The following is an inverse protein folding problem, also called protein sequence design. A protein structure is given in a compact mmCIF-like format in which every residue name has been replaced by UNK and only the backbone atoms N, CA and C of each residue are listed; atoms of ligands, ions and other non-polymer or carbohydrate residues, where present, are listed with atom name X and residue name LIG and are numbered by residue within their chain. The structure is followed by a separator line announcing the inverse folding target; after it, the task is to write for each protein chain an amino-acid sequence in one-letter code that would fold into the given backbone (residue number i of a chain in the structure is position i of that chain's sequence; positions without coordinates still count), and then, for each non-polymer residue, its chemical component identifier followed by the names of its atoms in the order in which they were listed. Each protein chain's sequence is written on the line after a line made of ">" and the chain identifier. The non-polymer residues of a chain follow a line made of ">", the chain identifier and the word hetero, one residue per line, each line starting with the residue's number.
data_IF_171940638574
#
_entry.id   IF_171940638574
#
_cell.length_a   1.000
_cell.length_b   1.000
_cell.length_c   1.000
_cell.angle_alpha   90.00
_cell.angle_beta   90.00
_cell.angle_gamma   90.00
#
_symmetry.space_group_name_H-M   'P 1'
#
loop_
_entity.id
_entity.type
_entity.pdbx_description
1 polymer ?
#
# COMPACT_ATOMS: atom_id res chain seq x y z
N UNK A 1 17.59 -24.68 27.40
CA UNK A 1 17.05 -23.98 26.70
C UNK A 1 17.90 -22.11 26.01
N UNK A 2 18.29 -22.08 24.55
CA UNK A 2 19.02 -21.36 24.31
C UNK A 2 18.41 -19.95 25.13
N UNK A 3 19.15 -18.81 25.29
CA UNK A 3 18.42 -17.51 26.05
C UNK A 3 17.45 -16.44 25.15
N UNK A 4 18.02 -17.12 23.98
CA UNK A 4 17.15 -16.24 22.89
C UNK A 4 15.96 -17.04 22.68
N UNK A 5 15.66 -18.04 22.67
CA UNK A 5 14.50 -18.76 22.65
C UNK A 5 13.54 -18.27 23.54
N UNK A 6 13.75 -18.27 24.73
CA UNK A 6 13.12 -18.55 26.26
C UNK A 6 12.39 -16.82 25.67
N UNK A 7 13.67 -15.70 25.64
CA UNK A 7 12.81 -14.39 25.27
C UNK A 7 11.97 -13.94 23.61
N UNK A 8 12.35 -15.12 22.91
CA UNK A 8 11.26 -15.09 21.52
C UNK A 8 9.95 -15.76 22.10
N UNK A 9 9.84 -16.73 23.10
CA UNK A 9 8.57 -17.08 23.58
C UNK A 9 7.74 -16.26 24.52
N UNK A 10 8.18 -15.62 25.03
CA UNK A 10 7.84 -13.79 25.99
C UNK A 10 7.63 -13.25 24.76
N UNK A 11 8.41 -13.18 24.12
CA UNK A 11 7.83 -12.03 23.13
C UNK A 11 6.46 -12.47 22.22
N UNK A 12 6.54 -13.98 21.83
CA UNK A 12 5.39 -14.08 20.90
C UNK A 12 3.76 -14.24 21.94
N UNK A 13 4.64 -14.25 23.30
CA UNK A 13 3.22 -14.55 23.85
C UNK A 13 2.48 -13.25 24.25
N UNK A 14 3.60 -11.84 24.63
CA UNK A 14 3.44 -10.76 24.75
C UNK A 14 2.61 -10.18 23.40
N UNK A 15 2.91 -10.46 22.01
CA UNK A 15 1.88 -9.80 20.81
C UNK A 15 0.71 -10.58 20.86
N UNK A 16 0.30 -12.16 21.39
CA UNK A 16 -0.90 -12.59 21.68
C UNK A 16 -2.25 -11.90 22.35
N UNK A 17 -1.31 -11.14 23.64
CA UNK A 17 -1.90 -10.44 24.77
C UNK A 17 -2.36 -9.27 24.38
N UNK A 18 -1.43 -8.35 23.12
CA UNK A 18 -1.79 -7.21 22.34
C UNK A 18 -2.52 -7.42 21.10
N UNK A 19 -2.99 -8.26 21.13
CA UNK A 19 -4.08 -8.66 19.93
C UNK A 19 -4.22 -8.99 18.53
N UNK A 20 -2.44 -9.46 18.37
CA UNK A 20 -2.00 -9.60 17.42
C UNK A 20 -2.63 -11.01 16.75
N UNK A 21 -2.70 -11.24 15.54
CA UNK A 21 -3.25 -12.89 15.10
C UNK A 21 -2.11 -13.73 15.74
N UNK A 22 -2.20 -14.87 15.49
CA UNK A 22 -1.42 -16.28 15.95
C UNK A 22 -0.28 -16.26 14.56
N UNK A 23 -0.82 -15.93 13.69
CA UNK A 23 -0.19 -15.65 11.95
C UNK A 23 0.85 -14.72 11.94
N UNK A 24 0.61 -13.41 12.86
CA UNK A 24 1.30 -12.38 12.67
C UNK A 24 2.45 -12.93 13.81
N UNK A 25 2.16 -13.02 15.15
CA UNK A 25 2.95 -13.73 15.93
C UNK A 25 4.07 -14.16 15.69
N UNK A 26 3.66 -15.23 14.86
CA UNK A 26 4.42 -16.64 14.28
C UNK A 26 5.51 -15.48 13.51
N UNK A 27 4.99 -14.79 12.62
CA UNK A 27 6.17 -13.86 11.34
C UNK A 27 7.19 -13.02 12.16
N UNK A 28 6.55 -12.32 13.40
CA UNK A 28 7.35 -11.60 14.16
C UNK A 28 8.66 -11.94 14.81
N UNK A 29 8.30 -13.23 15.36
CA UNK A 29 8.65 -14.08 16.14
C UNK A 29 10.12 -14.83 15.41
N UNK A 30 9.64 -15.13 13.97
CA UNK A 30 10.59 -15.71 13.20
C UNK A 30 11.41 -14.66 13.07
N UNK A 31 11.17 -13.07 12.85
CA UNK A 31 11.99 -12.32 12.23
C UNK A 31 13.34 -11.88 13.17
N UNK A 32 12.28 -11.56 14.27
CA UNK A 32 13.06 -11.29 15.63
C UNK A 32 14.19 -12.27 15.76
N UNK A 33 14.09 -13.28 15.53
CA UNK A 33 14.90 -14.72 15.75
C UNK A 33 16.03 -14.69 14.58
N UNK A 34 15.83 -14.04 13.67
CA UNK A 34 16.63 -13.86 12.49
C UNK A 34 17.50 -12.49 13.22
N UNK A 35 17.11 -11.44 13.58
CA UNK A 35 17.83 -10.49 14.06
C UNK A 35 18.48 -10.76 14.84
N UNK A 36 17.94 -11.40 16.28
CA UNK A 36 18.86 -11.71 17.40
C UNK A 36 20.36 -12.88 16.95
N UNK A 37 19.81 -13.68 16.22
CA UNK A 37 20.77 -14.52 15.91
C UNK A 37 22.36 -13.64 15.19
N UNK A 38 22.10 -12.93 14.41
CA UNK A 38 22.77 -12.05 13.53
C UNK A 38 23.41 -10.73 14.47
N UNK A 39 22.44 -10.07 15.81
CA UNK A 39 23.08 -9.16 16.59
C UNK A 39 22.76 -9.74 18.01
N UNK A 40 23.73 -11.06 18.27
CA UNK A 40 22.95 -11.50 19.38
C UNK A 40 23.73 -10.61 20.65
N UNK A 41 24.41 -9.77 20.93
CA UNK A 41 24.57 -8.38 21.86
C UNK A 41 23.34 -7.51 21.83
N UNK A 42 22.47 -7.24 20.94
CA UNK A 42 21.14 -6.52 21.00
C UNK A 42 20.43 -7.03 22.42
N UNK A 43 20.80 -8.64 22.97
CA UNK A 43 19.84 -9.42 23.83
C UNK A 43 20.43 -8.66 25.40
N UNK A 44 21.57 -8.23 25.49
CA UNK A 44 22.36 -7.65 26.73
C UNK A 44 22.76 -6.15 26.84
N UNK A 45 22.57 -5.88 25.76
CA UNK A 45 22.68 -3.80 25.49
C UNK A 45 21.95 -3.46 26.35
N UNK A 46 22.57 -2.00 26.70
CA UNK A 46 21.39 -1.30 27.14
C UNK A 46 20.60 -0.41 26.18
N UNK A 47 19.39 0.46 26.69
CA UNK A 47 18.32 1.12 25.78
C UNK A 47 19.22 1.82 24.53
N UNK A 48 20.07 2.61 24.85
CA UNK A 48 20.30 3.69 23.64
C UNK A 48 21.47 2.24 22.80
N UNK A 49 22.06 1.59 23.16
CA UNK A 49 23.29 0.78 22.07
C UNK A 49 22.41 -0.44 21.97
N UNK A 50 21.20 -0.67 22.35
CA UNK A 50 20.23 -1.46 21.70
C UNK A 50 19.29 -1.16 20.08
N UNK A 51 19.29 0.30 20.71
CA UNK A 51 18.53 1.45 19.41
C UNK A 51 19.60 1.47 18.43
N UNK A 52 20.69 1.30 18.97
CA UNK A 52 21.68 1.85 17.90
C UNK A 52 21.95 0.54 17.01
N UNK A 53 22.07 -0.83 17.67
CA UNK A 53 22.08 -2.06 16.69
C UNK A 53 21.09 -1.91 16.04
N UNK A 54 19.45 -1.76 16.32
CA UNK A 54 18.23 -1.91 15.81
C UNK A 54 18.60 -1.07 14.61
N UNK A 55 18.76 0.78 14.92
CA UNK A 55 19.01 1.18 13.69
C UNK A 55 19.58 0.29 12.39
N UNK A 56 21.12 0.14 13.01
CA UNK A 56 22.26 -0.48 12.04
C UNK A 56 21.73 -1.79 11.23
N UNK A 57 21.09 -2.58 12.12
CA UNK A 57 20.48 -3.52 11.16
C UNK A 57 19.13 -3.53 10.32
N UNK A 58 18.51 -2.26 10.43
CA UNK A 58 17.50 -2.07 9.90
C UNK A 58 18.04 -1.19 8.29
N UNK A 59 19.32 -0.69 8.80
CA UNK A 59 19.75 0.27 7.41
C UNK A 59 20.26 -0.83 6.51
N UNK A 60 20.81 -1.98 6.84
CA UNK A 60 21.37 -2.86 5.62
C UNK A 60 20.14 -3.33 5.55
N UNK A 61 19.16 -4.05 5.74
CA UNK A 61 17.56 -4.28 5.08
C UNK A 61 17.72 -4.27 3.53
N UNK A 62 17.58 -4.22 2.34
CA UNK A 62 17.01 -3.72 1.13
C UNK A 62 15.91 -3.17 1.25
N UNK A 63 16.11 -1.88 0.34
CA UNK A 63 15.24 -0.50 0.65
C UNK A 63 13.83 -1.05 -0.42
N UNK A 64 13.53 -2.37 0.10
CA UNK A 64 11.95 -2.65 -0.73
C UNK A 64 11.28 -2.73 0.28
N UNK A 65 9.46 -3.33 -0.35
CA UNK A 65 9.18 -3.48 0.99
C UNK A 65 8.65 -4.94 1.41
N UNK A 66 9.64 -5.70 0.96
CA UNK A 66 10.11 -7.40 1.62
C UNK A 66 10.78 -6.56 3.32
N UNK A 67 11.28 -5.73 3.27
CA UNK A 67 12.28 -5.16 4.44
C UNK A 67 11.38 -4.41 5.87
N UNK A 68 9.92 -4.03 5.42
CA UNK A 68 9.14 -3.59 6.14
C UNK A 68 8.53 -4.39 7.04
N UNK A 69 8.44 -5.63 6.90
CA UNK A 69 7.89 -6.77 7.80
C UNK A 69 9.35 -7.08 9.19
N UNK A 70 10.33 -7.09 8.22
CA UNK A 70 11.66 -7.11 9.69
C UNK A 70 11.88 -6.41 9.75
N UNK A 71 11.96 -4.88 9.16
CA UNK A 71 12.28 -3.87 10.17
C UNK A 71 10.98 -3.62 11.24
N UNK A 72 9.52 -3.82 10.71
CA UNK A 72 8.68 -3.84 11.84
C UNK A 72 9.22 -4.98 12.71
N UNK A 73 9.19 -6.24 12.86
CA UNK A 73 9.40 -7.04 14.14
C UNK A 73 10.78 -6.88 14.41
N UNK A 74 11.36 -5.97 14.29
CA UNK A 74 12.99 -5.64 15.02
C UNK A 74 12.61 -4.72 15.86
N UNK A 75 11.78 -3.45 15.59
CA UNK A 75 11.24 -2.93 16.13
C UNK A 75 10.09 -3.18 17.39
N UNK A 76 9.29 -3.72 17.13
CA UNK A 76 8.38 -4.35 18.12
C UNK A 76 9.21 -5.36 19.03
N UNK A 77 10.00 -6.00 18.66
CA UNK A 77 11.16 -6.07 19.87
C UNK A 77 11.76 -5.96 20.75
N UNK A 78 12.06 -4.72 20.21
CA UNK A 78 13.01 -3.51 21.15
C UNK A 78 11.77 -2.97 21.86
N UNK A 79 10.54 -2.58 21.68
CA UNK A 79 9.77 -1.94 22.57
C UNK A 79 8.84 -3.38 23.20
N UNK A 80 8.94 -4.26 23.13
CA UNK A 80 8.88 -5.55 24.08
C UNK A 80 9.96 -5.40 25.70
N UNK A 81 10.99 -5.48 24.69
CA UNK A 81 12.43 -5.54 25.69
C UNK A 81 12.81 -4.47 26.58
N UNK A 82 12.05 -2.93 26.43
CA UNK A 82 12.41 -1.67 27.31
C UNK A 82 11.22 -1.29 27.53
N UNK A 83 9.57 -2.03 27.15
CA UNK A 83 8.79 -1.42 27.70
C UNK A 83 8.25 -0.03 27.51
N UNK A 84 8.44 0.23 26.33
CA UNK A 84 8.91 1.65 25.60
C UNK A 84 8.32 1.46 24.27
N UNK A 85 7.13 2.47 24.09
CA UNK A 85 7.62 2.55 22.30
C UNK A 85 8.70 3.06 21.44
N UNK A 86 8.89 2.19 20.35
CA UNK A 86 10.49 2.10 19.23
C UNK A 86 10.69 3.72 19.05
N UNK A 87 9.41 4.49 18.54
CA UNK A 87 8.89 5.20 18.40
C UNK A 87 7.45 6.10 18.60
N UNK A 88 7.75 7.53 19.18
CA UNK A 88 6.88 8.19 19.82
C UNK A 88 5.46 8.32 18.73
N UNK A 89 5.37 7.30 18.31
CA UNK A 89 4.39 6.83 16.77
C UNK A 89 3.19 6.40 17.86
N UNK A 90 2.25 7.05 18.65
CA UNK A 90 1.10 6.44 18.61
C UNK A 90 0.11 5.73 17.52
N UNK A 91 -0.44 4.53 18.03
CA UNK A 91 -0.68 3.19 17.23
C UNK A 91 -2.22 3.83 17.65
N UNK A 92 -3.02 4.18 16.43
CA UNK A 92 -4.56 4.78 16.80
C UNK A 92 -5.11 3.48 17.39
N UNK A 93 -5.03 2.11 17.48
CA UNK A 93 -5.74 0.79 18.15
C UNK A 93 -5.33 0.76 19.49
N UNK A 94 -3.70 1.54 20.26
CA UNK A 94 -3.57 1.07 21.54
C UNK A 94 -4.00 2.90 21.58
N UNK A 95 -4.51 3.64 21.80
CA UNK A 95 -4.62 4.76 21.80
C UNK A 95 -5.97 4.64 22.93
N UNK A 96 -6.14 4.73 24.13
CA UNK A 96 -7.30 4.61 25.01
C UNK A 96 -8.37 6.36 24.92
N UNK A 97 -9.50 6.35 24.25
CA UNK A 97 -9.59 7.69 24.09
C UNK A 97 -10.77 7.83 25.21
N UNK A 98 -11.30 8.57 25.70
CA UNK A 98 -12.52 9.27 26.70
C UNK A 98 -14.01 8.24 26.05
N UNK A 99 -15.08 8.43 26.49
CA UNK A 99 -16.16 8.06 26.10
C UNK A 99 -16.55 8.64 25.04
N UNK A 100 -16.29 10.49 25.44
CA UNK A 100 -16.99 11.37 24.82
C UNK A 100 -15.92 11.47 23.47
N UNK A 101 -14.99 11.22 23.74
CA UNK A 101 -14.17 10.78 22.03
C UNK A 101 -14.49 9.87 21.33
N UNK A 102 -14.75 8.57 21.76
CA UNK A 102 -15.39 7.36 21.12
C UNK A 102 -17.30 7.68 20.79
N UNK A 103 -17.86 8.36 21.31
CA UNK A 103 -19.02 8.46 20.89
C UNK A 103 -19.02 9.72 19.47
N UNK A 104 -18.00 10.39 19.74
CA UNK A 104 -17.92 11.11 18.35
C UNK A 104 -17.34 10.71 16.87
N UNK A 105 -16.61 9.75 17.46
CA UNK A 105 -16.08 8.85 16.26
C UNK A 105 -16.92 8.18 15.86
N UNK A 106 -17.88 7.09 16.79
CA UNK A 106 -18.80 7.00 16.64
C UNK A 106 -20.11 7.37 15.48
N UNK A 107 -20.43 8.36 15.49
CA UNK A 107 -21.04 9.44 14.89
C UNK A 107 -20.46 9.72 13.67
N UNK A 108 -19.01 10.46 13.30
CA UNK A 108 -18.21 10.75 12.68
C UNK A 108 -18.31 9.27 11.56
N UNK A 109 -18.90 8.04 11.87
CA UNK A 109 -18.50 7.12 11.24
C UNK A 109 -19.84 6.94 10.54
N UNK A 110 -20.71 6.69 10.91
CA UNK A 110 -22.18 7.10 10.86
C UNK A 110 -22.38 8.20 9.58
N UNK A 111 -21.82 9.28 10.01
CA UNK A 111 -21.79 10.10 8.87
C UNK A 111 -21.27 10.14 8.12
N UNK A 112 -19.77 9.50 7.89
CA UNK A 112 -19.50 8.80 6.63
C UNK A 112 -19.81 7.48 5.58
N UNK A 113 -20.30 6.56 6.37
CA UNK A 113 -21.15 5.47 5.66
C UNK A 113 -22.69 6.26 5.31
N UNK A 114 -23.21 7.21 6.03
CA UNK A 114 -24.45 7.45 5.03
C UNK A 114 -24.14 8.73 3.66
N UNK A 115 -23.04 9.14 3.70
CA UNK A 115 -22.71 10.59 2.99
C UNK A 115 -21.97 10.53 2.30
N UNK A 116 -21.00 9.40 2.71
CA UNK A 116 -19.57 9.68 2.17
C UNK A 116 -19.51 8.78 0.79
N UNK A 117 -20.10 7.53 0.24
CA UNK A 117 -20.23 6.33 -0.86
C UNK A 117 -18.76 6.38 -0.98
N UNK A 118 -17.82 5.91 0.61
CA UNK A 118 -16.54 5.47 0.54
C UNK A 118 -16.94 4.09 1.19
N UNK A 119 -15.70 3.27 0.81
CA UNK A 119 -15.44 1.95 0.78
C UNK A 119 -14.94 1.59 2.87
N UNK A 120 -15.81 0.99 3.05
CA UNK A 120 -15.73 0.43 4.95
C UNK A 120 -14.12 0.43 5.40
N UNK A 121 -13.43 0.35 4.58
CA UNK A 121 -11.85 0.32 4.40
C UNK A 121 -11.05 1.89 4.83
N UNK A 122 -11.51 2.52 4.04
CA UNK A 122 -11.42 4.08 3.92
C UNK A 122 -12.15 4.59 5.10
N UNK A 123 -13.34 4.60 5.60
CA UNK A 123 -13.77 4.66 6.84
C UNK A 123 -13.08 4.63 8.05
N UNK A 124 -12.83 3.30 8.34
CA UNK A 124 -12.16 3.16 9.37
C UNK A 124 -10.79 3.73 9.85
N UNK A 125 -10.28 4.04 7.96
CA UNK A 125 -8.75 4.55 8.39
C UNK A 125 -9.07 6.41 8.80
N UNK A 126 -9.71 6.92 8.05
CA UNK A 126 -10.53 8.65 8.45
C UNK A 126 -10.91 8.09 9.97
N UNK A 127 -11.58 7.73 10.43
CA UNK A 127 -11.99 7.50 12.04
C UNK A 127 -10.70 7.49 12.83
N UNK A 128 -9.99 6.43 11.98
CA UNK A 128 -8.38 6.23 13.20
C UNK A 128 -7.80 7.55 13.08
N UNK A 129 -7.28 8.50 12.05
CA UNK A 129 -7.09 9.46 11.92
C UNK A 129 -7.37 11.04 12.64
N UNK A 130 -8.80 10.71 12.84
CA UNK A 130 -9.90 11.97 13.76
C UNK A 130 -9.48 11.29 14.70
N UNK A 131 -9.23 9.60 15.41
CA UNK A 131 -8.60 9.58 17.18
C UNK A 131 -7.74 10.57 16.94
N UNK A 132 -6.57 10.16 16.28
CA UNK A 132 -5.44 10.16 16.57
C UNK A 132 -6.11 12.27 16.77
N UNK A 133 -6.03 12.72 15.85
CA UNK A 133 -6.11 14.10 16.17
C UNK A 133 -7.18 14.65 17.51
N UNK A 134 -7.84 13.94 17.64
CA UNK A 134 -9.08 14.37 19.29
C UNK A 134 -8.16 13.82 20.03
N UNK A 135 -7.13 12.78 20.30
CA UNK A 135 -6.58 12.49 21.44
C UNK A 135 -5.49 13.09 21.85
N UNK A 136 -4.89 13.93 20.70
CA UNK A 136 -3.80 14.85 20.99
C UNK A 136 -4.28 16.42 21.25
N UNK A 137 -5.58 17.10 20.73
CA UNK A 137 -6.15 18.27 21.42
C UNK A 137 -6.75 17.88 22.43
N UNK A 138 -6.96 17.02 23.13
CA UNK A 138 -7.54 16.93 24.32
C UNK A 138 -7.06 15.49 25.42
N UNK A 139 -5.95 15.47 25.64
CA UNK A 139 -5.26 14.66 26.00
C UNK A 139 -5.77 14.36 27.50
N UNK A 140 -6.56 14.97 28.46
CA UNK A 140 -6.99 15.06 29.90
C UNK A 140 -8.11 14.22 29.07
N UNK A 141 -8.67 14.11 28.04
CA UNK A 141 -10.09 13.28 28.16
C UNK A 141 -11.36 13.87 27.58
N UNK A 142 -11.17 15.21 28.31
CA UNK A 142 -12.19 16.15 28.45
C UNK A 142 -12.45 16.86 26.76
N UNK A 143 -13.39 15.93 25.95
CA UNK A 143 -14.05 16.32 24.74
C UNK A 143 -15.21 17.22 24.99
N UNK A 144 -14.74 18.15 24.43
CA UNK A 144 -16.36 19.28 24.03
C UNK A 144 -16.02 19.24 22.47
N UNK A 145 -17.02 18.82 21.60
CA UNK A 145 -17.02 19.18 19.87
C UNK A 145 -16.89 20.92 19.82
N UNK A 146 -17.35 21.70 20.44
CA UNK A 146 -17.52 23.13 20.07
C UNK A 146 -15.98 23.70 20.81
N UNK A 147 -15.58 22.92 21.06
CA UNK A 147 -13.84 23.41 21.87
C UNK A 147 -12.72 23.54 20.80
N UNK A 148 -13.11 22.76 19.73
CA UNK A 148 -12.06 22.46 19.15
C UNK A 148 -11.94 23.82 17.78
N UNK A 149 -10.65 24.48 17.60
CA UNK A 149 -10.56 25.78 17.04
C UNK A 149 -9.52 25.52 16.06
N UNK A 150 -9.52 25.93 15.22
CA UNK A 150 -8.72 26.47 13.61
C UNK A 150 -7.44 26.31 14.63
N UNK A 151 -6.68 26.89 15.30
CA UNK A 151 -5.49 26.57 15.89
C UNK A 151 -5.66 24.91 16.30
N UNK A 152 -5.98 24.34 16.85
CA UNK A 152 -6.14 22.92 17.18
C UNK A 152 -5.76 22.38 16.13
N UNK A 153 -6.28 22.48 14.86
CA UNK A 153 -5.68 21.54 13.13
C UNK A 153 -4.68 21.99 13.11
N UNK A 154 -4.37 23.68 12.88
CA UNK A 154 -3.32 23.72 12.22
C UNK A 154 -1.83 23.28 13.10
N UNK A 155 -2.09 23.02 15.04
CA UNK A 155 -0.95 23.09 15.46
C UNK A 155 -0.72 21.49 15.33
N UNK A 156 -1.92 20.61 15.35
CA UNK A 156 -1.45 19.09 14.84
C UNK A 156 -0.96 18.98 13.77
N UNK A 157 -1.12 19.93 12.79
CA UNK A 157 -0.74 19.48 11.28
C UNK A 157 0.21 19.57 11.08
N UNK A 158 0.75 20.83 11.77
CA UNK A 158 2.34 21.31 11.81
C UNK A 158 3.44 20.68 12.21
N UNK A 159 2.64 20.06 13.81
CA UNK A 159 3.43 18.33 14.81
C UNK A 159 3.53 17.72 13.59
N UNK A 160 2.62 17.20 13.21
CA UNK A 160 2.78 15.55 12.01
C UNK A 160 3.71 16.73 10.98
N UNK A 161 3.99 17.25 10.72
CA UNK A 161 4.40 17.47 9.27
C UNK A 161 6.13 17.59 9.26
N UNK A 162 6.86 17.66 10.82
CA UNK A 162 8.42 17.28 11.47
C UNK A 162 8.24 16.17 10.95
N UNK A 163 7.27 14.98 11.97
CA UNK A 163 7.59 13.44 11.94
C UNK A 163 7.16 12.65 10.70
N UNK A 164 6.55 13.43 9.80
CA UNK A 164 5.86 12.19 8.88
C UNK A 164 6.49 12.73 7.37
N UNK A 165 6.41 11.54 6.17
CA UNK A 165 6.67 11.59 4.73
C UNK A 165 5.60 12.59 4.33
N UNK A 166 5.40 13.50 3.61
CA UNK A 166 4.51 13.92 2.34
C UNK A 166 3.44 13.57 1.96
N UNK A 167 3.23 12.14 1.73
CA UNK A 167 2.32 11.63 1.46
C UNK A 167 1.46 10.99 2.83
N UNK A 168 1.97 10.69 3.77
CA UNK A 168 1.48 10.55 4.57
C UNK A 168 0.30 12.03 5.57
N UNK A 169 1.36 13.08 5.16
CA UNK A 169 0.81 14.35 5.66
C UNK A 169 -0.89 14.75 4.48
N UNK A 170 -0.97 14.27 3.22
CA UNK A 170 -1.65 14.67 2.16
C UNK A 170 -2.68 14.00 2.61
N UNK A 171 -2.90 12.58 3.01
CA UNK A 171 -4.02 11.62 3.64
C UNK A 171 -4.17 12.37 4.57
N UNK A 172 -3.97 12.75 5.93
CA UNK A 172 -4.36 13.34 7.36
C UNK A 172 -5.01 14.56 7.00
N UNK A 173 -4.22 15.30 5.68
CA UNK A 173 -5.40 16.77 5.55
C UNK A 173 -6.70 16.24 5.00
N UNK A 174 -6.62 15.00 4.43
CA UNK A 174 -7.88 14.67 3.26
C UNK A 174 -8.63 13.97 4.22
N UNK A 175 -8.12 13.23 5.31
CA UNK A 175 -9.03 12.44 6.36
C UNK A 175 -9.85 13.85 7.50
N UNK A 176 -8.76 15.17 8.03
CA UNK A 176 -9.19 16.42 8.51
C UNK A 176 -10.35 16.89 7.70
N UNK A 177 -10.01 17.19 6.62
CA UNK A 177 -11.05 17.57 5.99
C UNK A 177 -12.19 17.13 5.97
N UNK A 178 -12.67 16.04 5.93
CA UNK A 178 -13.73 15.21 6.11
C UNK A 178 -14.59 15.57 7.44
N UNK A 179 -13.62 15.36 8.87
CA UNK A 179 -14.05 15.59 9.98
C UNK A 179 -14.56 17.03 9.74
N UNK A 180 -13.98 18.33 9.63
CA UNK A 180 -14.04 19.35 9.55
C UNK A 180 -15.96 19.62 9.03
N UNK A 181 -15.67 19.06 7.63
CA UNK A 181 -17.60 18.87 7.13
C UNK A 181 -17.86 18.43 8.26
N UNK A 182 -18.16 17.06 8.79
CA UNK A 182 -18.23 16.30 9.35
C UNK A 182 -19.14 17.70 10.95
N UNK A 183 -18.27 18.68 11.18
CA UNK A 183 -18.42 19.72 12.47
C UNK A 183 -19.59 20.45 12.01
N UNK A 184 -18.95 21.11 10.30
CA UNK A 184 -20.48 22.07 9.60
C UNK A 184 -21.46 21.51 9.31
N UNK A 185 -21.71 20.39 9.43
CA UNK A 185 -23.25 19.37 9.27
C UNK A 185 -23.86 19.36 10.53
N UNK A 186 -22.83 19.33 11.67
CA UNK A 186 -23.21 19.51 12.83
C UNK A 186 -23.82 21.13 13.50
N UNK A 187 -23.32 21.96 12.61
CA UNK A 187 -23.65 23.41 12.68
C UNK A 187 -22.50 24.31 13.42
N UNK A 188 -21.36 23.48 13.38
CA UNK A 188 -19.88 24.32 13.76
C UNK A 188 -19.05 24.76 11.96
N UNK A 189 -19.59 25.46 12.25
CA UNK A 189 -18.44 25.93 10.73
C UNK A 189 -17.83 27.56 10.48
N UNK A 190 -17.01 27.64 12.25
CA UNK A 190 -15.86 28.71 12.59
C UNK A 190 -14.74 27.87 11.67
N UNK A 191 -14.07 26.62 11.44
CA UNK A 191 -12.77 26.02 10.75
C UNK A 191 -13.36 25.97 9.81
N UNK A 192 -12.48 26.85 8.59
CA UNK A 192 -12.62 27.01 7.09
C UNK A 192 -11.69 25.60 6.45
N UNK A 193 -12.74 24.71 5.54
CA UNK A 193 -11.96 23.89 5.37
C UNK A 193 -10.67 24.05 4.08
N UNK A 194 -9.70 25.35 3.84
CA UNK A 194 -8.89 25.04 3.78
C UNK A 194 -7.74 25.71 4.39
N UNK A 195 -8.34 26.09 6.08
CA UNK A 195 -7.11 25.86 6.85
C UNK A 195 -6.35 24.77 6.76
N UNK A 196 -6.55 23.41 6.34
CA UNK A 196 -6.53 22.18 5.90
C UNK A 196 -5.34 22.31 4.96
N UNK A 197 -5.69 22.92 4.18
CA UNK A 197 -4.79 22.95 2.90
C UNK A 197 -3.27 23.52 2.88
N UNK A 198 -2.88 23.27 4.14
CA UNK A 198 -1.18 23.90 4.31
C UNK A 198 -0.67 22.96 3.82
N UNK A 199 -0.92 21.74 2.72
CA UNK A 199 0.00 21.80 1.68
C UNK A 199 0.78 23.27 1.28
N UNK A 200 1.33 23.59 0.98
CA UNK A 200 2.21 24.57 0.30
C UNK A 200 2.17 24.32 -0.98
N UNK A 201 2.28 24.31 -2.45
CA UNK A 201 2.00 24.26 -4.01
C UNK A 201 2.63 22.79 -3.77
N UNK A 202 1.70 21.45 -4.04
CA UNK A 202 2.50 20.40 -3.88
C UNK A 202 3.16 20.41 -5.02
N UNK A 203 4.38 20.53 -4.77
CA UNK A 203 5.42 20.67 -6.40
C UNK A 203 4.78 19.24 -6.58
N UNK A 204 4.35 19.05 -7.69
CA UNK A 204 4.33 18.02 -8.40
C UNK A 204 5.05 17.56 -8.86
N UNK A 205 5.64 16.98 -8.01
CA UNK A 205 7.34 15.94 -8.05
C UNK A 205 7.45 15.69 -9.71
N UNK A 206 7.72 16.53 -10.77
CA UNK A 206 8.03 16.30 -11.81
C UNK A 206 8.85 14.99 -11.86
N UNK A 207 9.02 14.39 -11.05
CA UNK A 207 9.76 13.22 -11.04
C UNK A 207 8.90 12.02 -11.47
N UNK A 208 9.55 11.10 -12.95
CA UNK A 208 8.94 10.36 -13.67
C UNK A 208 8.23 9.49 -12.61
N UNK A 209 7.01 9.28 -12.37
CA UNK A 209 6.72 8.13 -11.44
C UNK A 209 7.30 6.56 -11.65
N UNK A 210 8.19 6.37 -10.93
CA UNK A 210 9.12 5.01 -11.05
C UNK A 210 8.32 3.89 -11.38
N UNK A 211 9.07 3.29 -12.47
CA UNK A 211 8.25 2.33 -13.34
C UNK A 211 9.10 1.10 -13.75
N UNK A 212 8.80 -0.14 -13.68
CA UNK A 212 9.66 -1.23 -13.87
C UNK A 212 10.42 -0.40 -15.93
N UNK A 213 11.40 -1.37 -15.82
CA UNK A 213 12.30 -1.18 -17.02
C UNK A 213 11.75 -2.73 -17.73
N UNK A 214 11.39 -3.14 -19.20
CA UNK A 214 11.42 -3.80 -19.76
C UNK A 214 12.46 -5.37 -19.48
N UNK A 215 13.46 -4.64 -19.13
CA UNK A 215 14.45 -5.83 -18.35
C UNK A 215 14.32 -6.34 -16.72
N UNK A 216 13.54 -4.94 -16.64
CA UNK A 216 13.60 -5.69 -14.40
C UNK A 216 12.58 -6.58 -15.06
N UNK A 217 11.58 -6.14 -15.71
CA UNK A 217 10.29 -6.79 -15.69
C UNK A 217 10.35 -8.33 -15.86
N UNK A 218 11.36 -8.39 -16.98
CA UNK A 218 11.78 -9.75 -17.66
C UNK A 218 12.47 -10.45 -16.72
N UNK A 219 13.36 -9.50 -15.38
CA UNK A 219 13.87 -10.33 -14.15
C UNK A 219 13.15 -10.70 -13.05
N UNK A 220 12.07 -9.78 -12.80
CA UNK A 220 11.33 -10.58 -12.14
C UNK A 220 10.55 -11.57 -12.55
N UNK A 221 9.93 -11.96 -13.71
CA UNK A 221 9.36 -12.98 -14.00
C UNK A 221 9.98 -14.25 -13.86
N UNK A 222 11.76 -14.20 -14.65
CA UNK A 222 12.85 -15.34 -14.12
C UNK A 222 13.15 -15.27 -12.86
N UNK A 223 12.57 -14.45 -12.05
CA UNK A 223 13.21 -14.59 -10.37
C UNK A 223 12.12 -16.01 -10.05
N UNK A 224 11.02 -16.45 -10.49
CA UNK A 224 9.47 -17.18 -9.86
C UNK A 224 9.94 -18.04 -10.43
N UNK A 225 10.17 -19.43 -9.69
CA UNK A 225 10.65 -20.84 -9.95
C UNK A 225 9.04 -21.59 -10.59
N UNK A 226 8.79 -21.30 -11.94
CA UNK A 226 7.41 -21.81 -12.61
C UNK A 226 7.63 -23.39 -12.49
N UNK A 227 8.61 -24.03 -11.66
CA UNK A 227 8.38 -25.78 -11.59
C UNK A 227 7.46 -26.16 -10.25
N UNK A 228 7.21 -24.86 -9.18
CA UNK A 228 6.60 -24.76 -8.26
C UNK A 228 5.12 -23.98 -9.02
N UNK A 229 4.09 -24.71 -7.90
CA UNK A 229 2.89 -24.53 -7.85
C UNK A 229 2.74 -22.42 -7.88
N UNK A 230 3.54 -22.40 -6.86
CA UNK A 230 3.56 -20.60 -6.44
C UNK A 230 4.06 -19.99 -7.28
N UNK A 231 5.12 -20.27 -7.72
CA UNK A 231 6.10 -19.81 -8.93
C UNK A 231 5.39 -19.80 -10.21
N UNK A 232 4.67 -20.45 -10.47
CA UNK A 232 3.71 -20.43 -11.20
C UNK A 232 2.30 -19.43 -11.77
N UNK A 233 1.81 -19.53 -10.53
CA UNK A 233 0.95 -18.93 -9.41
C UNK A 233 1.51 -17.18 -9.78
N UNK A 234 2.83 -17.10 -8.94
CA UNK A 234 3.67 -15.92 -9.41
C UNK A 234 3.87 -14.67 -10.30
N UNK A 235 4.05 -15.86 -11.40
CA UNK A 235 4.13 -15.34 -12.86
C UNK A 235 2.97 -15.11 -13.78
N UNK A 236 1.93 -15.62 -13.19
CA UNK A 236 0.64 -15.45 -13.85
C UNK A 236 0.12 -14.15 -13.46
N UNK A 237 0.10 -13.74 -12.30
CA UNK A 237 -0.20 -12.21 -11.20
C UNK A 237 0.43 -11.51 -12.07
N UNK A 238 1.94 -11.89 -12.06
CA UNK A 238 2.58 -11.21 -12.85
C UNK A 238 2.45 -9.89 -14.32
N UNK A 239 2.29 -11.05 -14.76
CA UNK A 239 1.82 -11.41 -15.77
C UNK A 239 0.49 -10.30 -16.74
N UNK A 240 -0.68 -10.77 -15.54
CA UNK A 240 -2.14 -10.13 -15.50
C UNK A 240 -1.93 -8.55 -15.00
N UNK A 241 -0.89 -8.33 -14.42
CA UNK A 241 -0.54 -6.77 -14.16
C UNK A 241 -0.06 -5.95 -14.70
N UNK A 242 1.62 -6.69 -15.77
CA UNK A 242 2.61 -6.36 -16.82
C UNK A 242 2.23 -6.35 -18.01
N UNK A 243 1.26 -7.25 -17.87
CA UNK A 243 1.00 -7.15 -19.53
C UNK A 243 -0.86 -6.43 -19.85
N UNK A 244 -1.46 -7.03 -18.92
CA UNK A 244 -3.15 -6.18 -18.77
C UNK A 244 -3.38 -5.27 -17.90
N UNK A 245 -1.96 -4.80 -17.43
CA UNK A 245 -2.44 -3.48 -16.70
C UNK A 245 -3.65 -3.48 -15.47
N UNK A 246 -3.59 -4.70 -15.06
CA UNK A 246 -4.72 -4.92 -13.76
C UNK A 246 -4.48 -4.61 -12.53
N UNK A 247 -5.04 -4.22 -11.46
CA UNK A 247 -4.54 -3.71 -10.28
C UNK A 247 -4.68 -4.90 -10.06
N UNK A 248 -3.21 -5.07 -8.35
CA UNK A 248 -3.35 -6.49 -7.53
C UNK A 248 -4.84 -6.57 -6.81
N UNK A 249 -5.84 -5.65 -6.44
CA UNK A 249 -6.85 -6.31 -6.07
C UNK A 249 -8.20 -6.66 -7.38
N UNK A 250 -7.56 -6.33 -8.54
CA UNK A 250 -8.92 -6.83 -9.48
C UNK A 250 -7.85 -8.36 -9.53
N UNK A 251 -6.67 -8.83 -9.92
CA UNK A 251 -5.74 -10.01 -9.91
C UNK A 251 -6.61 -10.88 -9.14
N UNK A 252 -6.21 -10.07 -7.81
CA UNK A 252 -7.29 -11.21 -6.54
C UNK A 252 -8.53 -11.36 -6.44
N UNK A 253 -9.44 -10.75 -7.59
CA UNK A 253 -10.76 -10.86 -7.39
C UNK A 253 -11.18 -11.96 -8.22
N UNK A 254 -10.08 -12.08 -9.30
CA UNK A 254 -10.49 -13.09 -11.09
C UNK A 254 -10.77 -14.78 -10.33
N UNK A 255 -11.90 -15.35 -10.95
CA UNK A 255 -12.47 -16.31 -11.02
C UNK A 255 -12.10 -16.96 -12.40
N UNK A 256 -12.11 -18.38 -12.22
CA UNK A 256 -12.11 -19.43 -13.71
C UNK A 256 -13.10 -19.21 -14.59
N UNK A 257 -14.19 -18.04 -14.17
CA UNK A 257 -15.48 -17.71 -15.19
C UNK A 257 -14.93 -16.63 -15.75
N UNK A 258 -13.94 -15.33 -15.38
CA UNK A 258 -13.49 -14.74 -15.83
C UNK A 258 -12.80 -14.75 -17.22
N UNK A 259 -11.84 -16.18 -17.27
CA UNK A 259 -11.18 -16.33 -18.49
C UNK A 259 -12.39 -17.00 -19.37
N UNK A 260 -11.98 -16.17 -20.48
CA UNK A 260 -13.24 -16.60 -21.75
C UNK A 260 -11.91 -17.61 -22.52
N UNK A 261 -11.38 -18.55 -22.58
CA UNK A 261 -10.44 -19.66 -23.18
C UNK A 261 -10.91 -19.52 -25.13
N UNK A 262 -11.91 -19.46 -25.20
CA UNK A 262 -12.45 -20.04 -26.65
C UNK A 262 -12.32 -18.17 -27.24
N UNK A 263 -12.70 -17.18 -26.53
CA UNK A 263 -12.64 -15.67 -26.64
C UNK A 263 -11.57 -14.88 -27.00
N UNK A 264 -10.50 -15.53 -26.33
CA UNK A 264 -9.22 -15.14 -26.09
C UNK A 264 -8.92 -13.83 -25.59
N UNK A 265 -9.97 -13.68 -24.31
CA UNK A 265 -10.60 -12.38 -23.19
C UNK A 265 -10.30 -13.06 -22.13
N UNK A 266 -10.21 -12.25 -20.95
CA UNK A 266 -10.31 -11.89 -19.75
C UNK A 266 -11.04 -10.79 -19.21
N UNK A 267 -12.25 -10.80 -18.37
CA UNK A 267 -13.10 -9.90 -17.79
C UNK A 267 -12.53 -9.45 -16.33
N UNK A 268 -12.68 -8.81 -16.26
CA UNK A 268 -12.01 -7.62 -14.91
C UNK A 268 -13.61 -6.99 -14.40
N UNK A 269 -13.98 -7.66 -13.68
CA UNK A 269 -15.20 -7.38 -12.78
C UNK A 269 -15.30 -5.98 -12.14
N UNK A 270 -16.31 -5.42 -11.78
CA UNK A 270 -16.22 -4.05 -11.09
C UNK A 270 -14.88 -4.06 -9.81
N UNK A 271 -14.29 -3.64 -10.28
CA UNK A 271 -13.27 -2.73 -9.00
C UNK A 271 -13.39 -1.50 -8.56
N UNK A 272 -12.70 -0.80 -8.26
CA UNK A 272 -12.98 0.25 -7.52
C UNK A 272 -13.47 1.26 -8.36
N UNK A 273 -13.54 1.61 -9.72
CA UNK A 273 -13.34 2.06 -11.06
C UNK A 273 -14.84 1.71 -11.56
N UNK A 274 -15.96 1.12 -9.98
CA UNK A 274 -17.64 0.49 -11.00
C UNK A 274 -17.54 0.11 -12.37
N UNK A 275 -16.56 0.25 -13.76
CA UNK A 275 -16.92 -0.61 -15.18
C UNK A 275 -16.36 -1.79 -14.81
N UNK A 276 -16.85 -2.60 -15.10
CA UNK A 276 -16.53 -3.75 -15.65
C UNK A 276 -15.90 -3.56 -17.13
N UNK A 277 -14.71 -4.48 -17.72
CA UNK A 277 -13.79 -4.26 -18.39
C UNK A 277 -13.51 -5.92 -19.30
N UNK A 278 -13.37 -6.09 -20.48
CA UNK A 278 -13.10 -7.44 -20.95
C UNK A 278 -11.58 -6.64 -22.04
N UNK A 279 -10.90 -7.68 -21.76
CA UNK A 279 -9.19 -7.27 -21.84
C UNK A 279 -8.96 -8.17 -22.84
N UNK A 280 -8.11 -8.33 -23.84
CA UNK A 280 -7.57 -9.76 -24.93
C UNK A 280 -6.76 -10.23 -23.88
N UNK A 281 -6.71 -11.22 -23.79
CA UNK A 281 -5.87 -12.09 -22.99
C UNK A 281 -4.84 -12.62 -24.18
N UNK A 282 -3.70 -12.19 -23.94
CA UNK A 282 -1.87 -12.63 -24.70
C UNK A 282 -1.72 -13.61 -24.58
N UNK A 283 -1.28 -14.38 -25.72
CA UNK A 283 -0.66 -15.93 -25.39
C UNK A 283 0.27 -16.11 -24.33
N UNK A 284 0.80 -15.40 -23.78
CA UNK A 284 2.12 -15.81 -23.04
C UNK A 284 1.38 -15.37 -21.44
N UNK A 285 0.11 -14.43 -21.31
CA UNK A 285 -0.49 -14.55 -19.81
C UNK A 285 -1.12 -15.71 -20.04
N UNK A 286 -2.15 -15.86 -20.88
CA UNK A 286 -3.08 -17.16 -21.42
C UNK A 286 -2.14 -18.32 -20.83
N UNK A 287 -0.82 -18.92 -21.18
CA UNK A 287 -0.08 -19.72 -21.13
C UNK A 287 0.21 -20.55 -19.76
N UNK A 288 0.38 -18.90 -18.85
CA UNK A 288 0.91 -19.31 -17.38
C UNK A 288 -0.21 -19.36 -17.14
N UNK A 289 -1.58 -18.41 -17.13
CA UNK A 289 -2.80 -18.76 -16.22
C UNK A 289 -3.03 -20.68 -16.03
N UNK A 290 -2.97 -21.14 -17.77
CA UNK A 290 -3.29 -22.58 -18.02
C UNK A 290 -2.34 -23.19 -16.95
N UNK A 291 -0.89 -23.13 -17.11
CA UNK A 291 -0.10 -23.77 -16.38
C UNK A 291 -0.38 -23.87 -15.16
N UNK A 292 -0.80 -22.35 -14.11
CA UNK A 292 -1.15 -22.31 -13.00
C UNK A 292 -1.82 -23.41 -12.44
N UNK A 293 -3.33 -23.25 -13.55
CA UNK A 293 -4.93 -23.89 -13.29
C UNK A 293 -4.21 -25.41 -13.29
N UNK A 294 -3.82 -25.96 -14.35
CA UNK A 294 -3.33 -27.10 -14.53
C UNK A 294 -2.28 -27.60 -13.11
N UNK A 295 -1.68 -27.08 -12.57
CA UNK A 295 -0.81 -27.57 -11.26
C UNK A 295 -1.49 -27.10 -10.26
N UNK A 296 -2.03 -26.49 -9.83
CA UNK A 296 -3.00 -26.27 -8.97
C UNK A 296 -4.10 -27.32 -8.26
N UNK A 297 -4.51 -27.56 -9.43
CA UNK A 297 -5.67 -28.62 -9.70
C UNK A 297 -6.96 -28.20 -9.29
N UNK A 298 -8.03 -29.01 -9.22
CA UNK A 298 -9.42 -28.74 -8.75
C UNK A 298 -9.57 -28.13 -7.04
N UNK A 299 -10.19 -27.36 -7.18
CA UNK A 299 -10.54 -26.79 -5.70
C UNK A 299 -11.79 -26.19 -5.92
N UNK A 300 -12.58 -27.29 -5.43
CA UNK A 300 -14.03 -27.45 -5.09
C UNK A 300 -14.88 -26.23 -4.05
N UNK A 301 -13.67 -26.00 -3.03
CA UNK A 301 -14.47 -24.39 -2.25
C UNK A 301 -14.80 -23.51 -2.78
N UNK A 302 -13.84 -23.11 -4.20
CA UNK A 302 -14.16 -21.81 -4.70
C UNK A 302 -13.64 -21.81 -5.86
N UNK A 303 -14.45 -20.70 -6.77
CA UNK A 303 -14.13 -20.55 -8.59
C UNK A 303 -12.91 -19.53 -8.59
N UNK A 304 -12.29 -19.03 -7.52
CA UNK A 304 -10.93 -18.49 -7.37
C UNK A 304 -10.04 -18.50 -8.31
N UNK A 305 -10.00 -17.87 -9.10
CA UNK A 305 -8.52 -18.06 -10.14
C UNK A 305 -7.18 -18.42 -9.00
N UNK A 306 -6.83 -17.85 -8.33
CA UNK A 306 -5.57 -17.21 -7.38
C UNK A 306 -6.10 -17.73 -6.04
N UNK A 307 -5.36 -18.44 -5.76
CA UNK A 307 -5.26 -19.22 -4.44
C UNK A 307 -3.83 -18.72 -3.89
N UNK A 308 -3.93 -18.88 -2.25
CA UNK A 308 -2.67 -18.76 -1.38
C UNK A 308 -2.89 -20.31 -1.02
N UNK A 309 -1.67 -20.41 -0.16
CA UNK A 309 -0.72 -21.54 -0.11
C UNK A 309 -1.93 -22.26 1.15
N UNK A 310 -3.07 -22.04 1.46
CA UNK A 310 -4.01 -22.72 2.75
C UNK A 310 -5.09 -23.09 1.37
N UNK A 311 -5.27 -22.86 0.21
CA UNK A 311 -6.04 -23.21 -0.70
C UNK A 311 -7.33 -22.20 -1.05
N UNK A 312 -6.89 -21.26 -0.10
CA UNK A 312 -8.01 -20.03 0.13
C UNK A 312 -7.94 -19.01 -0.79
N UNK A 313 -8.82 -18.35 -1.29
CA UNK A 313 -8.87 -17.26 -2.61
C UNK A 313 -7.65 -15.91 -1.60
N UNK A 314 -6.73 -15.42 -2.97
CA UNK A 314 -5.84 -14.77 -2.52
C UNK A 314 -6.19 -13.41 -1.74
N UNK A 315 -5.63 -12.24 -1.24
CA UNK A 315 -5.67 -11.43 -1.13
C UNK A 315 -4.85 -10.21 -1.49
N UNK A 316 -5.62 -9.34 -2.34
CA UNK A 316 -4.81 -8.14 -2.59
C UNK A 316 -3.60 -8.05 -1.91
N UNK A 317 -2.98 -7.85 -0.71
CA UNK A 317 -2.08 -7.76 -0.05
C UNK A 317 -1.29 -8.84 -0.18
N UNK A 318 -1.55 -9.85 -0.52
CA UNK A 318 -0.84 -10.86 -0.69
C UNK A 318 -0.27 -11.07 -1.53
N UNK A 319 -0.87 -10.56 -2.96
CA UNK A 319 -0.21 -10.16 -4.26
C UNK A 319 0.50 -9.07 -4.71
N UNK A 320 0.64 -8.21 -3.99
CA UNK A 320 1.18 -7.11 -3.53
C UNK A 320 2.54 -7.93 -2.62
N UNK A 321 2.93 -8.58 -2.04
CA UNK A 321 4.05 -9.48 -0.99
C UNK A 321 4.43 -10.43 -2.37
N UNK A 322 3.71 -10.80 -2.43
CA UNK A 322 4.46 -11.99 -3.61
C UNK A 322 5.47 -11.03 -4.71
N UNK A 323 4.47 -9.82 -5.26
CA UNK A 323 5.42 -9.21 -6.61
C UNK A 323 6.86 -8.85 -6.10
N UNK A 324 6.32 -7.99 -4.47
CA UNK A 324 7.65 -7.47 -3.48
C UNK A 324 8.86 -8.54 -3.77
N UNK A 325 8.24 -9.94 -3.34
CA UNK A 325 9.72 -11.24 -2.98
C UNK A 325 10.11 -11.41 -3.90
N UNK A 326 9.23 -11.14 -5.45
CA UNK A 326 9.84 -11.48 -6.75
C UNK A 326 11.03 -10.38 -6.89
N UNK A 327 10.51 -9.43 -6.96
CA UNK A 327 11.59 -8.01 -6.92
C UNK A 327 12.41 -8.06 -6.19
N UNK A 328 12.26 -8.33 -4.82
CA UNK A 328 13.47 -8.70 -4.49
C UNK A 328 14.63 -9.74 -4.67
N UNK A 329 14.08 -11.08 -5.25
CA UNK A 329 15.33 -12.00 -5.68
C UNK A 329 15.81 -11.70 -6.90
N UNK A 330 14.68 -10.95 -7.35
CA UNK A 330 15.45 -9.88 -9.23
C UNK A 330 16.60 -9.14 -8.78
N UNK A 331 16.90 -9.17 -7.54
CA UNK A 331 17.76 -7.56 -7.45
C UNK A 331 16.91 -6.33 -8.02
N UNK A 332 15.66 -6.23 -7.93
CA UNK A 332 15.13 -4.40 -8.68
C UNK A 332 15.19 -3.59 -7.19
N UNK A 333 15.89 -2.89 -7.18
CA UNK A 333 16.30 -1.89 -5.99
C UNK A 333 15.52 -1.04 -5.70
N UNK A 334 14.88 -0.24 -6.96
CA UNK A 334 13.64 0.71 -6.84
C UNK A 334 12.51 0.46 -7.27
N UNK A 335 11.73 -0.92 -6.40
CA UNK A 335 10.17 -1.67 -6.71
C UNK A 335 9.54 -0.46 -5.98
N UNK A 336 8.96 0.00 -7.14
CA UNK A 336 7.64 0.85 -6.70
C UNK A 336 6.27 0.25 -6.45
N UNK A 337 6.41 -0.60 -5.70
CA UNK A 337 5.19 -1.59 -5.78
C UNK A 337 4.18 -2.01 -7.06
N UNK A 338 3.20 -3.08 -7.12
CA UNK A 338 2.70 -3.60 -8.13
C UNK A 338 2.04 -2.59 -8.89
N UNK A 339 2.01 -0.89 -8.43
CA UNK A 339 1.49 0.06 -9.49
C UNK A 339 2.72 0.68 -10.42
N UNK A 340 4.07 -0.07 -10.35
CA UNK A 340 5.57 0.36 -11.12
C UNK A 340 4.94 -0.54 -12.86
N UNK A 341 4.24 -1.72 -12.25
CA UNK A 341 3.75 -2.61 -13.51
C UNK A 341 2.65 -2.23 -14.17
N UNK A 342 1.97 -1.93 -13.82
CA UNK A 342 0.76 -1.15 -14.43
C UNK A 342 0.81 0.19 -15.09
N UNK A 343 2.63 0.87 -14.33
CA UNK A 343 2.27 2.43 -15.11
C UNK A 343 3.43 1.83 -16.30
N UNK A 344 4.23 0.69 -16.37
CA UNK A 344 5.29 0.03 -17.45
C UNK A 344 4.30 0.27 -18.49
N UNK A 345 2.87 -0.29 -18.36
CA UNK A 345 1.98 -0.98 -19.32
C UNK A 345 1.22 0.57 -19.94
N UNK A 346 0.93 1.60 -19.40
CA UNK A 346 0.91 2.75 -19.30
C UNK A 346 1.55 3.45 -20.35
N UNK A 347 2.87 3.41 -20.10
CA UNK A 347 4.05 4.15 -20.58
C UNK A 347 4.47 3.05 -21.95
N UNK A 348 4.30 2.04 -22.21
CA UNK A 348 4.54 1.43 -23.06
C UNK A 348 3.75 1.76 -24.25
N UNK A 349 1.75 2.00 -23.92
CA UNK A 349 1.32 2.13 -25.02
C UNK A 349 1.16 3.37 -25.51
N UNK A 350 1.36 4.47 -24.22
CA UNK A 350 2.07 5.79 -24.71
C UNK A 350 2.78 5.73 -25.88
N UNK A 351 3.74 5.75 -25.78
CA UNK A 351 5.37 5.35 -26.24
C UNK A 351 4.53 4.55 -27.64
N UNK A 352 3.70 3.37 -27.67
CA UNK A 352 2.86 3.27 -29.04
C UNK A 352 2.51 3.83 -30.11
N UNK A 353 1.81 5.28 -29.16
CA UNK A 353 1.25 6.01 -29.84
C UNK A 353 -0.54 5.76 -29.53
N UNK A 354 -0.95 5.00 -28.74
CA UNK A 354 -2.26 5.01 -28.37
C UNK A 354 -2.56 6.06 -27.47
N UNK A 355 -3.86 6.43 -27.95
CA UNK A 355 -4.08 7.53 -27.26
C UNK A 355 -4.99 7.54 -26.23
N UNK A 356 -5.07 8.57 -25.40
CA UNK A 356 -5.24 8.92 -23.41
C UNK A 356 -6.84 8.03 -22.76
N UNK A 357 -7.55 8.43 -24.11
CA UNK A 357 -8.52 7.76 -23.79
C UNK A 357 -8.65 5.94 -23.63
N UNK A 358 -8.27 5.47 -24.70
CA UNK A 358 -7.92 4.33 -25.17
C UNK A 358 -6.90 3.44 -23.39
N UNK A 359 -6.20 4.30 -23.70
CA UNK A 359 -5.40 3.48 -22.65
C UNK A 359 -6.38 4.01 -20.90
N UNK A 360 -7.05 5.04 -20.73
CA UNK A 360 -7.64 5.25 -19.40
C UNK A 360 -8.78 3.74 -19.60
N UNK A 361 -9.38 3.58 -20.67
CA UNK A 361 -10.54 2.83 -20.93
C UNK A 361 -10.05 0.93 -20.59
N UNK A 362 -8.37 0.52 -21.05
CA UNK A 362 -8.10 -0.42 -20.87
C UNK A 362 -7.48 -0.52 -19.35
N UNK A 363 -6.83 0.49 -18.65
CA UNK A 363 -6.38 0.67 -17.50
C UNK A 363 -7.98 0.82 -16.45
N UNK A 364 -8.91 1.38 -16.74
CA UNK A 364 -9.98 1.62 -16.12
C UNK A 364 -9.64 2.81 -15.03
N UNK A 365 -9.33 3.51 -15.19
CA UNK A 365 -9.34 4.95 -14.99
C UNK A 365 -10.64 5.51 -15.02
N UNK A 366 -10.99 6.59 -14.27
CA UNK A 366 -12.14 7.06 -13.92
C UNK A 366 -12.32 8.10 -14.11
N UNK A 367 -10.64 8.75 -14.35
CA UNK A 367 -10.36 9.87 -14.74
C UNK A 367 -9.15 10.23 -15.86
N UNK A 368 -9.47 10.67 -16.70
CA UNK A 368 -8.66 10.64 -17.47
C UNK A 368 -7.22 11.59 -17.17
N UNK A 369 -7.32 12.61 -16.29
CA UNK A 369 -6.23 12.98 -15.81
C UNK A 369 -5.02 12.39 -15.25
N UNK A 370 -5.77 10.84 -14.33
CA UNK A 370 -4.17 9.86 -14.48
C UNK A 370 -3.91 9.61 -15.29
N UNK A 371 -4.05 9.12 -16.67
CA UNK A 371 -3.43 9.05 -18.07
C UNK A 371 -2.95 9.97 -18.42
N UNK A 372 -2.95 10.98 -18.41
CA UNK A 372 -2.61 12.07 -18.99
C UNK A 372 -1.08 12.43 -18.06
N UNK A 373 -1.16 11.89 -16.70
CA UNK A 373 0.77 11.96 -16.35
C UNK A 373 1.33 11.01 -17.01
N UNK A 374 0.79 10.09 -17.49
CA UNK A 374 1.77 9.03 -18.46
C UNK A 374 1.90 9.46 -20.30
N UNK A 375 1.11 9.78 -20.42
CA UNK A 375 1.31 10.52 -21.71
C UNK A 375 2.40 11.48 -21.56
N UNK A 376 2.27 12.66 -21.31
CA UNK A 376 2.90 13.64 -20.86
C UNK A 376 4.54 13.18 -20.82
N UNK A 377 4.88 12.16 -20.50
CA UNK A 377 5.99 11.01 -20.19
C UNK A 377 6.92 10.65 -21.20
N UNK A 378 6.04 10.59 -22.15
CA UNK A 378 6.08 9.90 -23.14
C UNK A 378 6.93 10.74 -24.01
N UNK A 379 8.27 10.35 -24.40
CA UNK A 379 9.32 10.72 -25.16
C UNK A 379 9.22 11.03 -26.44
N UNK A 380 8.34 9.85 -27.22
CA UNK A 380 7.87 10.06 -28.61
C UNK A 380 7.03 11.62 -28.46
N UNK A 381 5.91 11.55 -27.83
CA UNK A 381 4.93 12.52 -27.99
C UNK A 381 5.16 13.74 -27.15
N UNK A 382 6.40 14.24 -26.40
CA UNK A 382 7.14 14.88 -26.40
C UNK A 382 8.22 15.53 -27.45
N UNK A 383 9.02 14.52 -28.17
CA UNK A 383 9.36 14.80 -29.55
C UNK A 383 8.69 15.45 -30.41
N UNK A 384 7.36 14.96 -30.47
CA UNK A 384 6.43 15.46 -31.49
C UNK A 384 5.31 16.93 -31.11
N UNK A 385 5.35 16.96 -29.81
CA UNK A 385 5.11 18.05 -29.57
C UNK A 385 6.03 19.59 -29.35
N UNK A 386 7.27 19.19 -29.63
CA UNK A 386 8.27 20.15 -29.16
C UNK A 386 8.01 20.55 -30.71
N UNK A 387 7.81 21.23 -31.20
CA UNK A 387 7.45 22.07 -32.55
C UNK A 387 8.73 22.75 -32.95
N UNK A 388 9.19 22.70 -34.12
CA UNK A 388 10.75 23.12 -34.50
C UNK A 388 10.85 24.48 -33.98
N UNK A 389 11.93 24.64 -33.10
CA UNK A 389 12.33 25.96 -32.49
C UNK A 389 12.75 26.99 -33.72
N UNK A 390 12.23 28.10 -33.32
CA UNK A 390 12.08 28.82 -34.43
C UNK A 390 13.61 29.46 -34.29
N UNK A 391 14.60 29.19 -35.27
CA UNK A 391 16.01 29.93 -35.18
C UNK A 391 16.67 27.95 -35.83
N UNK A 392 16.36 26.86 -36.06
CA UNK A 392 16.97 25.65 -36.92
C UNK A 392 16.56 25.84 -38.14
N UNK A 393 17.23 26.81 -39.07
CA UNK A 393 17.57 26.63 -40.31
C UNK A 393 17.97 25.51 -41.20
N UNK A 394 17.60 24.79 -41.97
CA UNK A 394 17.96 23.85 -42.45
C UNK A 394 19.78 24.01 -42.83
N UNK A 395 20.34 23.21 -42.92
CA UNK A 395 21.82 23.37 -43.20
C UNK A 395 22.20 21.79 -43.71
#
# INVERSE_FOLDING_TARGET
>A
MDRIQEHLEEFYVHLLQNGYSPTACKNYRFRASTFLRRCPEALEADEPEAREIVEGYIAELPRNTASTIPAAAVRRWWAFRFRKPYRDRIVPSALEASEAIEAELAEFEGYLAAHGNIKAETIRNRVASVKLFLCATFPDGTFERRAITLKDVVDYHTASATAEGATMRALQSSDLRSYIRFLRWNGIDDIPLDAVSLNGPTRRSHTVPGRLSEEEYEALLASCDTGTERGARDVAMALCMGNLGMRACDVARLTLDDVAWAAGTITVRESKSKTARTLPLDERTGAAIERYVLMRGKCDSTRSLFLNTAGSPIRSCQVQTAMSLAAGRAGIEAYHGTHGLRRMVATNMANAGVDAKTIADVLGHERIDTTMGYVRVSLPNLRKAAAHWPGEAES
#
